data_IF_658657250040
#
_entry.id   IF_658657250040
#
_cell.length_a   1.000
_cell.length_b   1.000
_cell.length_c   1.000
_cell.angle_alpha   90.00
_cell.angle_beta   90.00
_cell.angle_gamma   90.00
#
_symmetry.space_group_name_H-M   'P 1'
#
loop_
_entity.id
_entity.type
_entity.pdbx_description
1 polymer ?
#
# COMPACT_ATOMS: atom_id res chain seq x y z
N UNK A 1 -12.44 -0.07 16.92
CA UNK A 1 -13.08 1.17 15.90
C UNK A 1 -12.22 1.21 14.79
N UNK A 2 -12.86 2.26 13.61
CA UNK A 2 -11.94 2.11 12.36
C UNK A 2 -11.56 3.62 12.17
N UNK A 3 -10.67 4.16 11.37
CA UNK A 3 -10.04 5.48 11.47
C UNK A 3 -10.46 5.62 9.60
N UNK A 4 -11.31 6.85 9.16
CA UNK A 4 -11.23 7.40 8.13
C UNK A 4 -10.71 8.99 8.03
N UNK A 5 -9.86 8.69 6.76
CA UNK A 5 -9.35 10.28 6.15
C UNK A 5 -10.60 10.69 5.17
N UNK A 6 -10.99 11.93 5.78
CA UNK A 6 -12.14 12.45 4.66
C UNK A 6 -11.59 13.54 4.16
N UNK A 7 -12.50 14.01 3.12
CA UNK A 7 -12.03 15.18 1.81
C UNK A 7 -12.15 16.55 2.71
N UNK A 8 -12.20 16.61 3.51
CA UNK A 8 -12.58 17.97 4.11
C UNK A 8 -11.10 18.50 5.14
N UNK A 9 -10.39 17.01 5.07
CA UNK A 9 -9.28 17.38 5.78
C UNK A 9 -9.30 17.26 6.97
N UNK A 10 -10.08 16.21 7.71
CA UNK A 10 -10.33 16.09 8.50
C UNK A 10 -9.59 13.99 8.82
N UNK A 11 -8.96 13.75 9.96
CA UNK A 11 -9.35 12.59 10.48
C UNK A 11 -10.34 11.94 11.82
N UNK A 12 -11.22 11.32 11.15
CA UNK A 12 -12.70 10.77 12.17
C UNK A 12 -12.32 9.50 12.29
N UNK A 13 -12.47 9.00 13.81
CA UNK A 13 -12.66 8.02 14.63
C UNK A 13 -13.69 6.87 14.60
N UNK A 14 -14.56 5.69 14.47
CA UNK A 14 -15.72 5.32 14.20
C UNK A 14 -15.50 4.63 15.48
N UNK A 15 -16.90 3.94 16.11
CA UNK A 15 -17.12 2.96 16.64
C UNK A 15 -17.44 1.45 15.58
N UNK A 16 -16.81 0.48 15.57
CA UNK A 16 -16.87 -0.68 14.58
C UNK A 16 -18.50 -0.93 14.80
N UNK A 17 -19.00 -0.90 16.00
CA UNK A 17 -20.29 -1.96 16.18
C UNK A 17 -21.57 -0.93 15.64
N UNK A 18 -21.43 0.22 15.95
CA UNK A 18 -22.48 1.18 15.64
C UNK A 18 -22.45 2.62 14.49
N UNK A 19 -20.67 2.78 14.04
CA UNK A 19 -20.54 3.34 12.88
C UNK A 19 -20.30 5.10 13.10
N UNK A 20 -20.75 5.46 14.50
CA UNK A 20 -20.94 6.38 15.59
C UNK A 20 -19.12 6.99 15.67
N UNK A 21 -19.06 8.48 15.17
CA UNK A 21 -17.72 9.39 14.99
C UNK A 21 -17.82 9.24 16.66
N UNK A 22 -16.79 8.98 17.06
CA UNK A 22 -15.79 8.81 18.52
C UNK A 22 -14.93 10.41 18.56
N UNK A 23 -13.66 10.42 17.65
CA UNK A 23 -12.73 11.45 17.39
C UNK A 23 -13.16 12.39 16.22
N UNK A 24 -13.20 13.70 16.25
CA UNK A 24 -12.22 14.47 14.87
C UNK A 24 -11.22 14.96 15.11
N UNK A 25 -10.03 15.25 14.13
CA UNK A 25 -9.12 15.75 14.13
C UNK A 25 -9.15 16.39 12.58
N UNK A 26 -9.03 17.97 13.16
CA UNK A 26 -8.25 18.98 12.38
C UNK A 26 -6.88 18.63 11.51
N UNK A 27 -6.74 17.95 10.39
CA UNK A 27 -5.46 17.93 9.68
C UNK A 27 -4.67 19.06 9.45
N UNK A 28 -3.60 19.25 9.26
CA UNK A 28 -2.48 20.27 8.76
C UNK A 28 -2.87 20.41 7.07
N UNK A 29 -3.53 19.31 6.97
CA UNK A 29 -3.53 19.78 5.19
C UNK A 29 -4.09 18.43 4.57
N UNK A 30 -4.58 18.44 3.43
CA UNK A 30 -5.38 17.63 2.89
C UNK A 30 -4.66 15.84 2.60
N UNK A 31 -4.89 15.04 3.02
CA UNK A 31 -4.11 13.64 2.92
C UNK A 31 -4.86 12.88 2.04
N UNK A 32 -3.92 12.19 1.58
CA UNK A 32 -4.63 11.14 0.41
C UNK A 32 -4.62 9.41 1.28
N UNK A 33 -3.37 9.18 1.83
CA UNK A 33 -3.59 8.06 2.74
C UNK A 33 -3.24 7.87 4.24
N UNK A 34 -3.82 7.06 4.95
CA UNK A 34 -3.63 6.35 6.29
C UNK A 34 -2.43 5.19 6.39
N UNK A 35 -1.01 5.75 7.01
CA UNK A 35 -0.58 4.57 7.06
C UNK A 35 -0.71 3.90 8.92
N UNK A 36 -0.98 2.78 9.16
CA UNK A 36 -0.80 2.38 10.41
C UNK A 36 0.85 2.33 10.77
N UNK A 37 0.95 2.64 11.83
CA UNK A 37 2.61 2.36 12.49
C UNK A 37 2.73 1.89 13.98
N UNK A 38 3.60 1.34 14.41
CA UNK A 38 3.74 0.38 15.95
C UNK A 38 3.05 1.64 16.61
N UNK A 39 3.21 1.33 18.08
CA UNK A 39 2.44 1.97 19.09
C UNK A 39 1.05 3.20 18.99
N UNK A 40 0.34 2.37 17.60
CA UNK A 40 -1.06 2.93 18.16
C UNK A 40 -0.90 4.87 17.28
N UNK A 41 0.07 4.31 16.44
CA UNK A 41 0.39 5.29 15.67
C UNK A 41 -0.33 5.45 13.93
N UNK A 42 -0.91 6.55 13.67
CA UNK A 42 -1.28 6.99 12.07
C UNK A 42 -0.52 8.21 11.45
N UNK A 43 0.04 7.70 10.74
CA UNK A 43 0.26 8.69 9.63
C UNK A 43 -0.55 9.11 8.15
N UNK A 44 -0.49 10.30 8.12
CA UNK A 44 -1.52 10.97 7.37
C UNK A 44 -0.16 11.31 5.63
N UNK A 45 -0.58 10.51 4.79
CA UNK A 45 0.40 10.68 3.69
C UNK A 45 -0.21 11.75 2.51
N UNK A 46 1.19 12.32 1.76
CA UNK A 46 0.66 12.81 0.88
C UNK A 46 0.25 14.27 0.99
N UNK A 47 0.62 15.13 2.01
CA UNK A 47 0.81 16.25 2.77
C UNK A 47 1.92 16.81 2.12
N UNK A 48 1.54 18.28 1.55
CA UNK A 48 2.74 19.22 1.06
C UNK A 48 3.38 19.45 1.88
N UNK A 49 2.99 19.70 3.33
CA UNK A 49 3.36 21.00 4.69
C UNK A 49 4.37 20.38 5.31
N UNK A 50 4.38 18.98 5.07
CA UNK A 50 4.95 18.19 6.45
C UNK A 50 4.32 17.08 6.26
N UNK A 51 5.10 15.71 7.07
CA UNK A 51 4.05 14.51 7.79
C UNK A 51 3.53 14.71 9.20
N UNK A 52 2.20 14.42 8.88
CA UNK A 52 1.33 14.59 10.32
C UNK A 52 1.22 13.00 10.69
N UNK A 53 1.29 12.97 12.04
CA UNK A 53 1.80 11.56 12.61
C UNK A 53 0.32 12.08 14.02
N UNK A 54 -0.68 11.05 14.24
CA UNK A 54 -1.46 10.90 15.30
C UNK A 54 -1.32 9.73 16.27
N UNK A 55 -1.19 10.02 17.24
CA UNK A 55 -1.06 9.24 18.37
C UNK A 55 -2.56 8.82 18.69
N UNK A 56 -2.80 7.66 18.41
CA UNK A 56 -4.41 7.49 18.66
C UNK A 56 -4.63 7.52 20.17
N UNK A 57 -4.11 6.83 21.46
CA UNK A 57 -4.50 6.80 22.68
C UNK A 57 -5.24 7.50 22.97
N UNK A 58 -3.95 9.31 23.41
CA UNK A 58 -4.59 10.15 23.51
C UNK A 58 -5.47 11.18 22.76
N UNK A 59 -5.15 11.00 21.50
CA UNK A 59 -6.45 11.33 20.91
C UNK A 59 -7.27 10.92 21.12
N UNK A 60 -8.10 9.73 21.38
CA UNK A 60 -9.22 9.20 21.56
C UNK A 60 -9.79 9.84 23.07
N UNK A 61 -8.78 9.81 24.06
CA UNK A 61 -9.18 10.41 25.49
C UNK A 61 -9.53 11.70 25.69
N UNK A 62 -9.36 12.34 24.13
CA UNK A 62 -9.80 13.90 24.57
C UNK A 62 -9.10 14.75 24.47
N UNK A 63 -7.99 14.48 24.47
CA UNK A 63 -6.27 15.20 24.63
C UNK A 63 -6.24 16.30 23.79
N UNK A 64 -5.54 17.72 24.10
CA UNK A 64 -5.21 18.48 23.59
C UNK A 64 -4.71 18.20 21.79
N UNK A 65 -4.63 18.85 20.51
CA UNK A 65 -3.92 18.27 19.65
C UNK A 65 -2.61 18.62 19.62
N UNK A 66 -1.78 19.11 20.59
CA UNK A 66 -0.41 18.92 20.65
C UNK A 66 0.10 17.83 21.49
N UNK A 67 -0.68 17.11 21.92
CA UNK A 67 -0.37 16.14 22.75
C UNK A 67 -0.58 14.64 21.76
N UNK A 68 -1.44 14.81 20.89
CA UNK A 68 -1.89 13.56 19.91
C UNK A 68 -1.45 13.88 18.45
N UNK A 69 -0.99 15.18 18.14
CA UNK A 69 -1.25 15.64 16.50
C UNK A 69 0.47 16.42 16.26
N UNK A 70 1.21 15.49 15.97
CA UNK A 70 2.86 16.08 15.97
C UNK A 70 3.28 16.24 14.09
N UNK A 71 3.85 16.87 13.58
CA UNK A 71 3.94 17.27 12.64
C UNK A 71 5.48 16.84 12.44
N UNK A 72 5.93 16.24 11.25
CA UNK A 72 7.41 15.75 11.42
C UNK A 72 7.95 16.42 9.90
N UNK A 73 8.71 17.18 10.17
CA UNK A 73 9.61 17.66 8.36
C UNK A 73 10.01 16.96 7.41
N UNK A 74 8.86 16.23 7.36
CA UNK A 74 8.73 14.86 5.69
C UNK A 74 8.28 15.67 4.83
N UNK A 75 7.58 16.81 4.19
CA UNK A 75 6.63 17.18 3.20
C UNK A 75 6.68 16.73 1.94
N UNK A 76 5.52 16.34 1.20
CA UNK A 76 5.29 14.99 0.54
C UNK A 76 5.86 13.75 0.43
N UNK A 77 5.64 13.11 1.94
CA UNK A 77 6.11 12.00 2.16
C UNK A 77 5.02 10.86 1.18
N UNK A 78 5.09 9.71 0.46
CA UNK A 78 4.44 9.06 -0.32
C UNK A 78 4.50 7.87 0.50
N UNK A 79 5.06 7.30 1.45
CA UNK A 79 4.74 6.36 1.93
C UNK A 79 5.81 6.05 3.74
N UNK A 80 5.50 5.31 4.50
CA UNK A 80 6.08 5.49 5.74
C UNK A 80 6.50 3.89 6.34
N UNK A 81 7.17 3.56 6.78
CA UNK A 81 7.20 2.26 7.80
C UNK A 81 8.35 2.44 8.86
N UNK A 82 8.17 1.58 9.79
CA UNK A 82 8.29 1.02 10.51
C UNK A 82 9.55 -0.50 9.83
N UNK A 83 10.88 -0.40 10.49
CA UNK A 83 11.62 -1.12 10.21
C UNK A 83 13.00 -2.17 10.93
N UNK A 84 13.32 -2.64 11.04
CA UNK A 84 14.52 -3.10 11.73
C UNK A 84 14.29 -3.48 13.37
N UNK A 85 14.64 -3.73 14.10
CA UNK A 85 15.00 -4.50 15.48
C UNK A 85 15.69 -4.00 16.31
N UNK A 86 15.91 -2.85 17.11
CA UNK A 86 14.66 -1.75 17.21
C UNK A 86 13.87 -1.51 16.00
N UNK A 87 12.85 -0.74 16.08
CA UNK A 87 12.12 -0.60 14.78
C UNK A 87 12.42 0.89 14.70
N UNK A 88 12.91 1.27 13.77
CA UNK A 88 13.46 2.76 13.52
C UNK A 88 12.36 3.21 12.03
N UNK A 89 11.27 4.61 12.01
CA UNK A 89 10.72 5.07 11.29
C UNK A 89 11.80 5.19 10.05
N UNK A 90 11.60 5.03 8.77
CA UNK A 90 11.67 5.57 7.41
C UNK A 90 10.92 6.23 6.40
N UNK A 91 10.67 6.79 5.95
CA UNK A 91 9.53 7.70 5.10
C UNK A 91 10.04 7.84 4.02
N UNK A 92 9.87 7.46 2.50
CA UNK A 92 9.61 7.97 1.51
C UNK A 92 9.35 9.30 1.00
N UNK A 93 10.00 10.16 0.04
CA UNK A 93 9.47 11.26 0.00
C UNK A 93 9.88 11.21 -1.61
N UNK A 94 8.21 12.14 -1.99
CA UNK A 94 8.20 12.37 -3.67
C UNK A 94 8.91 13.98 -3.79
N UNK A 95 8.87 14.48 -3.22
CA UNK A 95 9.18 15.91 -2.90
C UNK A 95 10.98 15.83 -2.39
N UNK A 96 11.39 16.43 -3.27
CA UNK A 96 12.88 16.19 -3.24
C UNK A 96 13.65 14.69 -3.28
N UNK A 97 12.43 13.78 -3.72
CA UNK A 97 12.99 12.43 -4.23
C UNK A 97 14.11 12.03 -3.31
N UNK A 98 13.25 11.57 -2.11
CA UNK A 98 13.93 11.24 -0.70
C UNK A 98 13.61 10.25 -0.13
N UNK A 99 14.44 9.18 0.49
CA UNK A 99 14.06 8.63 1.69
C UNK A 99 14.65 9.10 2.96
N UNK A 100 14.21 9.31 4.58
CA UNK A 100 14.44 9.93 5.55
C UNK A 100 13.94 8.69 6.44
N UNK A 101 15.35 8.66 7.48
CA UNK A 101 15.04 7.85 8.46
C UNK A 101 15.16 8.99 10.04
N UNK A 102 13.88 8.41 10.57
CA UNK A 102 13.61 9.07 11.83
C UNK A 102 13.94 8.52 13.42
N UNK A 103 14.19 9.26 13.97
CA UNK A 103 15.11 8.83 15.00
C UNK A 103 14.63 10.19 16.03
N UNK A 104 14.75 9.22 17.76
CA UNK A 104 14.74 9.73 18.68
C UNK A 104 12.46 9.85 18.90
N UNK A 105 12.09 10.21 20.55
CA UNK A 105 10.86 10.45 20.64
C UNK A 105 10.32 11.53 19.54
N UNK A 106 11.12 12.48 19.29
CA UNK A 106 10.50 13.78 18.40
C UNK A 106 10.66 13.38 17.02
N UNK A 107 11.13 11.93 16.42
CA UNK A 107 10.90 11.19 14.48
C UNK A 107 11.74 12.61 14.08
N UNK A 108 12.23 12.89 14.45
CA UNK A 108 13.42 14.00 14.18
C UNK A 108 14.35 13.61 13.00
N UNK A 109 14.35 13.56 11.54
CA UNK A 109 15.31 13.42 10.56
C UNK A 109 16.83 13.19 11.02
N UNK A 110 17.12 11.89 11.16
CA UNK A 110 18.85 11.83 11.05
C UNK A 110 19.67 10.74 10.42
N UNK A 111 19.19 10.90 9.12
CA UNK A 111 19.35 10.26 8.17
C UNK A 111 18.88 10.48 6.61
N UNK A 112 19.26 10.54 5.32
CA UNK A 112 18.55 10.61 4.86
C UNK A 112 19.83 10.52 3.19
N UNK A 113 18.53 9.96 1.96
CA UNK A 113 19.39 9.81 1.01
C UNK A 113 18.61 10.19 -0.63
N UNK A 114 19.39 11.45 -1.38
CA UNK A 114 18.56 11.34 -2.13
C UNK A 114 18.70 10.38 -3.14
N UNK A 115 17.66 10.91 -4.33
CA UNK A 115 18.13 10.13 -5.41
C UNK A 115 17.90 10.76 -6.64
N UNK A 116 18.13 10.41 -7.81
CA UNK A 116 18.28 11.18 -9.00
C UNK A 116 17.24 11.37 -9.79
N UNK A 117 15.90 10.83 -9.66
CA UNK A 117 14.94 10.28 -10.17
C UNK A 117 13.75 10.66 -9.18
N UNK A 118 12.23 10.77 -9.51
CA UNK A 118 11.57 10.67 -8.35
C UNK A 118 10.80 9.44 -7.58
N UNK A 119 10.60 8.81 -6.46
CA UNK A 119 9.87 7.84 -6.10
C UNK A 119 8.69 7.37 -6.37
N UNK A 120 8.45 6.58 -7.02
CA UNK A 120 6.93 6.25 -7.15
C UNK A 120 6.38 4.62 -6.16
N UNK A 121 7.15 4.05 -5.44
CA UNK A 121 7.17 3.22 -4.97
C UNK A 121 8.07 2.82 -3.65
N UNK A 122 7.64 2.68 -2.47
CA UNK A 122 8.66 2.49 -1.38
C UNK A 122 7.74 1.06 -0.28
N UNK A 123 8.68 -0.09 -0.53
CA UNK A 123 8.40 -1.01 0.39
C UNK A 123 8.98 -1.36 1.43
N UNK A 124 8.77 -2.08 2.46
CA UNK A 124 9.91 -2.82 3.31
C UNK A 124 10.07 -4.17 3.03
N UNK A 125 10.97 -4.80 2.96
CA UNK A 125 11.47 -6.26 2.41
C UNK A 125 11.97 -7.36 3.64
N UNK A 126 11.23 -7.67 4.47
CA UNK A 126 11.79 -7.94 5.65
C UNK A 126 12.41 -9.46 5.35
N UNK A 127 13.69 -9.44 6.06
CA UNK A 127 14.87 -10.67 5.85
C UNK A 127 15.39 -11.15 7.41
N UNK A 128 15.56 -12.47 7.31
CA UNK A 128 16.60 -13.17 8.07
C UNK A 128 17.55 -12.71 8.35
N UNK A 129 18.29 -12.19 7.47
CA UNK A 129 19.40 -11.71 7.36
C UNK A 129 19.40 -9.60 7.39
N UNK A 130 18.63 -9.40 8.24
CA UNK A 130 18.10 -8.21 8.76
C UNK A 130 17.53 -7.43 7.40
N UNK A 131 16.48 -6.64 7.82
CA UNK A 131 15.30 -5.87 7.22
C UNK A 131 15.97 -5.33 6.11
N UNK A 132 15.10 -5.11 4.60
CA UNK A 132 15.56 -4.32 3.69
C UNK A 132 14.52 -3.37 3.20
N UNK A 133 15.00 -2.31 2.55
CA UNK A 133 13.92 -1.38 1.58
C UNK A 133 14.12 -1.16 0.20
N UNK A 134 12.67 -1.32 -0.11
CA UNK A 134 12.84 -1.19 -1.65
C UNK A 134 12.25 0.02 -2.26
N UNK A 135 12.70 0.91 -3.03
CA UNK A 135 12.86 2.17 -3.66
C UNK A 135 12.55 2.01 -4.69
N UNK A 136 11.24 2.31 -5.75
CA UNK A 136 11.30 2.31 -6.78
C UNK A 136 10.94 3.58 -7.42
N UNK A 137 12.36 4.08 -8.43
CA UNK A 137 11.92 5.24 -8.93
C UNK A 137 11.54 4.92 -10.61
N UNK A 138 11.29 6.54 -11.33
CA UNK A 138 10.68 6.55 -12.10
C UNK A 138 11.60 6.41 -13.14
N UNK A 139 11.41 6.48 -14.22
CA UNK A 139 12.55 6.58 -15.82
C UNK A 139 12.48 8.34 -16.03
N UNK A 140 12.59 9.26 -16.23
CA UNK A 140 12.99 10.61 -16.13
C UNK A 140 12.10 10.82 -17.44
N UNK A 141 12.45 10.15 -18.21
CA UNK A 141 11.39 10.27 -19.69
C UNK A 141 10.70 9.12 -20.08
N UNK A 142 9.43 8.92 -20.84
CA UNK A 142 8.70 7.89 -21.39
C UNK A 142 9.39 6.86 -21.94
N UNK A 143 10.79 7.26 -22.14
CA UNK A 143 11.87 6.01 -22.95
C UNK A 143 13.00 5.62 -22.27
N UNK A 144 13.15 6.03 -20.75
CA UNK A 144 13.63 5.70 -19.45
C UNK A 144 13.03 4.64 -19.03
N UNK A 145 14.03 3.32 -18.57
CA UNK A 145 13.64 2.73 -17.66
C UNK A 145 13.30 3.43 -16.17
N UNK A 146 12.84 2.96 -15.20
CA UNK A 146 12.66 3.14 -13.99
C UNK A 146 13.57 2.01 -13.23
N UNK A 147 13.60 2.72 -12.06
CA UNK A 147 14.40 1.17 -11.10
C UNK A 147 13.96 1.10 -9.80
N UNK A 148 14.92 -0.23 -9.80
CA UNK A 148 14.63 -0.74 -8.15
C UNK A 148 16.22 -0.76 -7.43
N UNK A 149 15.90 0.02 -6.25
CA UNK A 149 16.81 0.20 -5.26
C UNK A 149 16.66 -0.49 -4.16
N UNK A 150 17.72 -1.31 -3.75
CA UNK A 150 17.44 -2.03 -2.42
C UNK A 150 18.36 -1.44 -1.46
N UNK A 151 17.97 -0.77 -0.46
CA UNK A 151 18.27 -0.35 0.60
C UNK A 151 18.59 -1.09 1.84
N UNK A 152 20.12 -0.94 2.87
CA UNK A 152 20.24 -1.40 4.00
C UNK A 152 19.85 -0.34 5.08
N UNK A 153 18.67 -0.37 5.66
CA UNK A 153 18.77 0.69 6.57
C UNK A 153 19.36 0.70 7.79
N UNK A 154 20.08 -0.61 7.92
CA UNK A 154 21.19 -0.54 9.17
C UNK A 154 22.31 -0.02 8.77
N UNK A 155 22.84 -0.12 7.39
CA UNK A 155 24.01 0.44 6.79
C UNK A 155 24.80 1.76 7.41
N UNK A 156 25.62 2.08 8.08
CA UNK A 156 26.16 3.33 8.24
C UNK A 156 27.12 3.73 7.28
N UNK A 157 27.18 5.19 6.64
CA UNK A 157 26.16 6.11 6.82
C UNK A 157 24.75 5.38 6.44
N UNK A 158 24.18 6.07 6.58
CA UNK A 158 22.50 5.40 6.51
C UNK A 158 21.90 5.42 5.03
N UNK A 159 22.03 3.69 4.77
CA UNK A 159 21.34 3.45 3.56
C UNK A 159 22.03 2.74 2.76
N UNK A 160 23.11 2.01 2.17
CA UNK A 160 23.87 2.20 1.26
C UNK A 160 22.45 1.00 0.28
N UNK A 161 22.94 1.64 -0.74
CA UNK A 161 22.26 0.71 -1.77
C UNK A 161 23.14 -0.38 -2.00
N UNK A 162 22.67 -1.50 -2.08
CA UNK A 162 22.55 -2.80 -2.11
C UNK A 162 22.69 -3.76 -3.75
N UNK A 163 21.84 -3.09 -4.56
CA UNK A 163 21.36 -3.71 -6.02
C UNK A 163 20.47 -2.52 -6.56
N UNK A 164 20.44 -2.33 -7.39
CA UNK A 164 19.94 -1.45 -8.43
C UNK A 164 19.23 -2.54 -9.86
N UNK A 165 17.94 -2.61 -10.01
CA UNK A 165 17.33 -2.88 -11.27
C UNK A 165 16.71 -2.18 -12.05
N UNK A 166 16.82 -1.81 -13.59
CA UNK A 166 16.29 -1.28 -14.06
C UNK A 166 14.26 -1.80 -14.69
N UNK A 167 13.49 -1.06 -13.97
CA UNK A 167 11.93 -1.15 -14.64
C UNK A 167 11.65 -0.88 -15.69
N UNK A 168 11.14 -1.28 -16.71
CA UNK A 168 10.77 -0.58 -18.02
C UNK A 168 10.23 0.44 -17.82
N UNK A 169 9.16 0.78 -17.28
CA UNK A 169 8.37 2.34 -16.85
C UNK A 169 7.92 2.69 -15.89
N UNK A 170 7.27 1.58 -15.47
CA UNK A 170 6.60 2.34 -13.85
C UNK A 170 6.65 1.07 -12.84
N UNK A 171 7.13 0.65 -11.72
CA UNK A 171 6.83 0.06 -10.70
C UNK A 171 6.79 0.48 -9.69
N UNK A 172 5.61 -0.62 -9.26
CA UNK A 172 4.50 -0.47 -8.39
C UNK A 172 4.47 -1.73 -7.15
N UNK A 173 4.61 -1.27 -5.70
CA UNK A 173 4.72 -2.24 -5.17
C UNK A 173 2.99 -3.20 -5.06
N UNK A 174 3.27 -4.27 -4.69
CA UNK A 174 2.24 -5.04 -4.47
C UNK A 174 1.59 -4.55 -2.75
N UNK A 175 0.36 -4.09 -2.80
CA UNK A 175 -0.48 -3.98 -1.73
C UNK A 175 -0.53 -5.95 -1.18
N UNK A 176 0.48 -6.60 -1.02
CA UNK A 176 0.37 -7.43 0.31
C UNK A 176 0.37 -7.24 1.65
N UNK A 177 -0.22 -8.12 2.53
CA UNK A 177 -0.08 -8.13 3.94
C UNK A 177 1.77 -9.09 3.62
N UNK A 178 2.43 -8.66 5.18
CA UNK A 178 3.73 -8.55 4.96
C UNK A 178 3.85 -10.23 5.52
N UNK A 179 4.03 -11.13 4.21
CA UNK A 179 4.25 -12.50 4.64
C UNK A 179 5.75 -12.45 5.25
N UNK A 180 5.85 -13.47 5.97
CA UNK A 180 7.45 -13.28 7.13
C UNK A 180 8.59 -14.25 6.10
N UNK A 181 9.83 -13.23 6.03
CA UNK A 181 10.88 -13.64 5.50
C UNK A 181 11.26 -14.55 4.61
N UNK A 182 11.28 -13.68 3.24
CA UNK A 182 11.57 -14.16 1.97
C UNK A 182 12.29 -13.83 1.21
N UNK A 183 12.94 -11.96 1.27
CA UNK A 183 13.72 -11.61 0.54
C UNK A 183 13.34 -11.01 -1.08
N UNK A 184 11.84 -11.58 -1.06
CA UNK A 184 11.42 -11.31 -1.96
C UNK A 184 10.12 -10.09 -2.17
N UNK A 185 9.89 -9.80 -3.27
CA UNK A 185 8.47 -8.67 -3.72
C UNK A 185 8.20 -9.12 -4.83
N UNK A 186 6.51 -9.00 -4.82
CA UNK A 186 5.94 -8.85 -6.43
C UNK A 186 5.75 -7.03 -6.37
N UNK A 187 6.60 -6.87 -7.80
CA UNK A 187 6.64 -5.42 -8.29
C UNK A 187 5.13 -5.74 -9.65
N UNK A 188 4.87 -5.05 -10.37
CA UNK A 188 4.18 -4.93 -11.40
C UNK A 188 4.61 -3.73 -12.72
N UNK A 189 4.95 -3.75 -13.81
CA UNK A 189 4.72 -2.49 -14.66
C UNK A 189 3.52 -2.48 -15.47
N UNK A 190 2.92 -1.41 -15.19
CA UNK A 190 1.77 -0.78 -15.65
C UNK A 190 1.88 -0.57 -17.49
N UNK A 191 3.45 -0.28 -18.09
CA UNK A 191 3.52 -0.24 -19.31
C UNK A 191 3.69 -1.36 -20.08
N UNK A 192 4.55 -2.30 -19.43
CA UNK A 192 5.07 -3.38 -20.08
C UNK A 192 3.91 -4.00 -20.11
N UNK A 193 2.71 -4.22 -19.35
CA UNK A 193 2.09 -5.35 -18.62
C UNK A 193 2.64 -6.57 -17.98
N UNK A 194 3.74 -6.39 -17.07
CA UNK A 194 4.49 -7.75 -16.55
C UNK A 194 4.46 -7.69 -15.04
N UNK A 195 4.21 -8.46 -14.60
CA UNK A 195 4.44 -9.13 -12.91
C UNK A 195 5.64 -9.20 -13.37
N UNK A 196 6.72 -8.94 -11.79
CA UNK A 196 7.76 -9.10 -11.75
C UNK A 196 8.20 -9.76 -10.29
N UNK A 197 8.91 -10.85 -10.42
CA UNK A 197 9.06 -11.72 -9.03
C UNK A 197 10.61 -10.99 -8.39
N UNK A 198 10.33 -10.34 -7.74
CA UNK A 198 11.88 -9.71 -7.40
C UNK A 198 12.58 -10.41 -6.37
N UNK A 199 14.25 -10.78 -5.81
CA UNK A 199 14.27 -11.22 -5.13
C UNK A 199 16.08 -10.13 -4.73
N UNK A 200 16.66 -10.66 -3.50
CA UNK A 200 18.00 -9.49 -3.61
C UNK A 200 18.80 -10.82 -3.94
N UNK A 201 19.86 -10.02 -4.85
CA UNK A 201 20.61 -11.21 -4.94
C UNK A 201 20.70 -12.29 -6.16
N UNK A 202 19.23 -12.02 -6.70
CA UNK A 202 19.16 -13.08 -7.94
C UNK A 202 18.21 -12.01 -8.59
N UNK A 203 17.94 -12.83 -10.52
CA UNK A 203 17.63 -12.28 -11.96
C UNK A 203 16.03 -12.40 -11.79
N UNK A 204 15.16 -11.19 -11.62
CA UNK A 204 13.77 -10.91 -11.82
C UNK A 204 13.38 -12.06 -12.39
N UNK A 205 12.26 -12.78 -12.23
CA UNK A 205 11.45 -13.12 -13.04
C UNK A 205 10.30 -12.61 -13.38
N UNK A 206 9.97 -12.26 -14.49
CA UNK A 206 9.14 -12.04 -15.46
C UNK A 206 7.87 -12.73 -15.80
N UNK A 207 7.16 -12.48 -15.55
CA UNK A 207 5.44 -13.04 -16.06
C UNK A 207 4.44 -12.08 -17.00
N UNK A 208 3.68 -12.46 -17.92
CA UNK A 208 2.36 -11.16 -18.23
C UNK A 208 2.01 -10.94 -17.06
N UNK A 209 1.61 -9.66 -17.25
CA UNK A 209 0.26 -9.82 -16.33
C UNK A 209 -1.26 -9.24 -16.76
N UNK A 210 -1.02 -9.38 -18.27
CA UNK A 210 -2.02 -8.57 -18.82
C UNK A 210 -2.37 -7.15 -18.52
N UNK A 211 -3.41 -6.48 -19.84
CA UNK A 211 -3.40 -5.37 -20.17
C UNK A 211 -3.28 -4.49 -18.62
N UNK A 212 -2.49 -3.30 -19.02
CA UNK A 212 -3.02 -2.20 -17.90
C UNK A 212 -2.98 -2.71 -16.31
N UNK A 213 -2.25 -3.65 -15.43
CA UNK A 213 -2.58 -3.60 -14.16
C UNK A 213 -2.45 -2.54 -12.96
N UNK A 214 -3.06 -2.49 -12.15
CA UNK A 214 -3.70 -1.20 -11.26
C UNK A 214 -2.95 -2.47 -10.09
N UNK A 215 -3.27 -3.33 -9.90
CA UNK A 215 -2.77 -3.97 -8.71
C UNK A 215 -2.20 -5.61 -8.86
N UNK A 216 -1.18 -6.14 -8.62
CA UNK A 216 -0.73 -7.29 -8.12
C UNK A 216 -0.58 -8.39 -6.88
N UNK A 217 -1.01 -9.35 -6.41
CA UNK A 217 -0.96 -9.96 -5.24
C UNK A 217 -0.07 -11.28 -5.09
N UNK A 218 0.76 -11.87 -4.56
CA UNK A 218 0.94 -13.07 -4.24
C UNK A 218 0.14 -14.29 -4.18
N UNK A 219 0.38 -15.25 -4.69
CA UNK A 219 -0.70 -16.34 -4.58
C UNK A 219 -0.23 -17.70 -4.31
N UNK A 220 -0.63 -18.80 -3.56
CA UNK A 220 0.06 -19.98 -3.46
C UNK A 220 0.54 -20.86 -4.71
N UNK A 221 1.51 -21.20 -4.42
CA UNK A 221 2.62 -21.96 -5.40
C UNK A 221 3.29 -20.97 -6.48
N UNK A 222 4.21 -20.22 -5.50
CA UNK A 222 4.79 -19.40 -6.50
C UNK A 222 3.73 -18.10 -7.91
N UNK A 223 2.41 -18.07 -7.40
CA UNK A 223 1.58 -17.38 -8.63
C UNK A 223 1.40 -16.41 -8.31
N UNK A 224 0.47 -15.12 -9.33
CA UNK A 224 0.36 -14.36 -8.87
C UNK A 224 -0.67 -13.72 -9.18
N UNK A 225 -1.96 -13.19 -8.56
CA UNK A 225 -3.33 -12.49 -9.21
C UNK A 225 -2.97 -11.09 -9.11
N UNK A 226 -3.43 -10.96 -10.78
CA UNK A 226 -3.41 -9.60 -11.19
C UNK A 226 -4.44 -8.87 -11.24
N UNK A 227 -4.47 -7.37 -11.08
CA UNK A 227 -5.99 -7.02 -10.88
C UNK A 227 -5.57 -5.85 -12.43
N UNK A 228 -6.45 -5.99 -13.45
CA UNK A 228 -6.66 -4.89 -14.83
C UNK A 228 -7.35 -3.84 -14.78
N UNK A 229 -7.31 -2.79 -15.09
CA UNK A 229 -7.91 -2.29 -15.31
C UNK A 229 -9.72 -2.27 -16.24
N UNK A 230 -9.29 -3.37 -16.82
CA UNK A 230 -10.09 -3.63 -17.73
C UNK A 230 -11.69 -4.35 -17.00
N UNK A 231 -11.14 -4.59 -15.58
CA UNK A 231 -12.60 -5.74 -14.89
C UNK A 231 -11.97 -7.32 -15.39
N UNK A 232 -10.38 -7.56 -14.96
CA UNK A 232 -10.35 -8.54 -14.90
C UNK A 232 -9.33 -8.95 -13.83
N UNK A 233 -9.18 -10.21 -13.58
CA UNK A 233 -8.50 -10.80 -12.42
C UNK A 233 -7.65 -11.86 -13.10
N UNK A 234 -6.37 -11.67 -13.30
CA UNK A 234 -5.77 -12.91 -14.07
C UNK A 234 -4.80 -13.32 -13.31
N UNK A 235 -4.60 -14.53 -12.91
CA UNK A 235 -3.89 -16.15 -12.46
C UNK A 235 -2.83 -15.84 -12.82
N UNK A 236 -1.84 -15.90 -12.70
CA UNK A 236 -0.36 -16.23 -13.35
C UNK A 236 0.71 -16.65 -12.80
N UNK A 237 1.65 -18.00 -13.30
CA UNK A 237 2.45 -18.69 -13.15
C UNK A 237 3.92 -17.68 -12.96
N UNK A 238 4.75 -17.34 -11.98
CA UNK A 238 5.85 -16.76 -12.30
C UNK A 238 7.21 -17.73 -13.00
N UNK A 239 6.44 -19.18 -12.43
CA UNK A 239 7.62 -20.26 -12.77
C UNK A 239 7.63 -20.48 -14.16
N UNK A 240 6.09 -20.72 -14.50
CA UNK A 240 5.98 -20.73 -15.98
C UNK A 240 5.84 -20.04 -17.26
N UNK A 241 5.82 -18.72 -16.57
CA UNK A 241 5.73 -17.11 -17.10
C UNK A 241 4.54 -17.32 -18.34
N UNK A 242 3.67 -17.69 -17.86
CA UNK A 242 1.85 -17.71 -18.72
C UNK A 242 0.92 -17.33 -17.50
N UNK A 243 -0.10 -17.03 -18.45
CA UNK A 243 -1.70 -16.75 -17.95
C UNK A 243 -2.21 -18.13 -17.79
N UNK A 244 -2.43 -18.76 -16.94
CA UNK A 244 -2.88 -19.86 -16.21
C UNK A 244 -4.76 -19.87 -15.74
N UNK A 245 -5.13 -18.17 -15.44
CA UNK A 245 -6.95 -18.04 -15.60
C UNK A 245 -6.64 -16.50 -15.67
N UNK A 246 -8.05 -16.20 -16.22
CA UNK A 246 -8.75 -14.87 -16.50
C UNK A 246 -10.21 -14.75 -16.02
N UNK A 247 -10.64 -14.22 -14.51
CA UNK A 247 -11.97 -13.96 -14.36
C UNK A 247 -12.37 -12.75 -14.72
N UNK A 248 -13.06 -12.64 -15.32
CA UNK A 248 -14.45 -11.49 -15.23
C UNK A 248 -14.68 -10.74 -14.22
N UNK A 249 -14.39 -9.93 -13.46
CA UNK A 249 -14.90 -9.15 -12.11
C UNK A 249 -16.04 -8.80 -12.41
N UNK A 250 -16.91 -8.33 -13.39
CA UNK A 250 -18.24 -7.45 -13.66
C UNK A 250 -18.47 -6.07 -13.36
N UNK A 251 -17.38 -5.67 -13.04
CA UNK A 251 -17.16 -3.72 -13.06
C UNK A 251 -15.40 -3.49 -13.21
N UNK A 252 -15.46 -2.22 -12.91
CA UNK A 252 -14.07 -1.42 -13.29
C UNK A 252 -13.64 -1.05 -11.98
N UNK A 253 -12.50 -1.81 -11.67
CA UNK A 253 -12.02 -1.74 -10.10
C UNK A 253 -11.13 -0.73 -10.09
N UNK A 254 -11.49 -0.23 -8.40
CA UNK A 254 -10.38 0.72 -7.92
C UNK A 254 -9.88 0.84 -6.97
N UNK A 255 -10.06 -0.14 -6.25
CA UNK A 255 -8.61 -1.10 -5.44
C UNK A 255 -8.90 -2.88 -5.17
N UNK A 256 -7.56 -2.69 -4.36
CA UNK A 256 -8.10 -4.47 -3.99
C UNK A 256 -6.56 -4.69 -3.02
N UNK A 257 -7.52 -5.56 -2.20
CA UNK A 257 -6.86 -5.71 -0.96
C UNK A 257 -6.63 -7.33 -0.71
N UNK A 258 -5.62 -7.62 -0.29
CA UNK A 258 -5.54 -9.58 0.04
C UNK A 258 -5.44 -9.27 1.08
N UNK A 259 -6.13 -10.54 1.71
CA UNK A 259 -6.54 -11.17 2.88
C UNK A 259 -5.03 -11.63 3.52
N UNK A 260 -4.95 -11.28 4.69
CA UNK A 260 -3.35 -11.99 5.96
C UNK A 260 -3.01 -12.61 5.74
N UNK A 261 -4.02 -13.91 5.39
CA UNK A 261 -3.54 -15.48 4.77
C UNK A 261 -3.07 -15.86 3.83
N UNK A 262 -2.86 -15.17 2.55
CA UNK A 262 -2.99 -15.03 1.35
C UNK A 262 -3.82 -15.51 0.51
N UNK A 263 -5.06 -16.03 1.02
CA UNK A 263 -6.29 -16.72 0.17
C UNK A 263 -7.22 -16.28 -0.22
N UNK A 264 -7.17 -14.67 -0.29
CA UNK A 264 -8.26 -14.62 -0.93
C UNK A 264 -8.21 -12.80 -1.17
N UNK A 265 -8.45 -11.74 -2.11
CA UNK A 265 -8.42 -11.04 -2.71
C UNK A 265 -9.49 -9.98 -2.67
N UNK A 266 -9.76 -9.03 -1.97
CA UNK A 266 -11.35 -8.58 -2.21
C UNK A 266 -10.76 -7.18 -3.24
N UNK A 267 -11.69 -6.82 -4.30
CA UNK A 267 -11.36 -5.60 -5.23
C UNK A 267 -13.08 -5.12 -5.33
N UNK A 268 -12.73 -3.51 -4.72
CA UNK A 268 -13.78 -2.79 -4.83
C UNK A 268 -14.00 -2.44 -6.35
N UNK A 269 -15.19 -2.79 -6.57
CA UNK A 269 -15.56 -2.83 -7.95
C UNK A 269 -16.76 -1.28 -8.49
N UNK A 270 -15.85 0.36 -8.17
CA UNK A 270 -16.71 1.28 -8.14
C UNK A 270 -15.89 2.34 -9.32
N UNK A 271 -15.75 1.67 -10.36
CA UNK A 271 -14.91 2.50 -11.53
C UNK A 271 -14.10 4.10 -11.18
N UNK A 272 -14.01 4.26 -10.15
CA UNK A 272 -13.06 5.53 -9.40
C UNK A 272 -13.77 6.27 -8.34
N UNK A 273 -12.96 7.36 -8.32
CA UNK A 273 -14.18 8.44 -7.21
C UNK A 273 -15.23 8.87 -7.48
N UNK A 274 -15.52 8.72 -9.07
CA UNK A 274 -17.05 9.41 -9.60
C UNK A 274 -17.54 7.92 -10.55
N UNK A 275 -17.40 6.93 -10.47
CA UNK A 275 -17.88 5.95 -11.01
C UNK A 275 -19.47 5.36 -10.37
N UNK A 276 -20.05 4.90 -10.82
CA UNK A 276 -21.42 4.66 -10.24
C UNK A 276 -21.23 2.96 -9.57
N UNK A 277 -20.38 2.34 -9.71
CA UNK A 277 -20.12 0.72 -9.11
C UNK A 277 -20.37 0.87 -7.67
N UNK A 278 -20.80 -0.64 -7.58
CA UNK A 278 -21.43 -0.18 -5.94
C UNK A 278 -21.19 -1.93 -5.19
N UNK A 279 -20.53 -2.50 -5.66
CA UNK A 279 -20.34 -3.77 -5.17
C UNK A 279 -18.09 -4.05 -4.72
N UNK A 280 -18.43 -5.07 -4.34
CA UNK A 280 -16.49 -5.59 -3.38
C UNK A 280 -17.10 -6.84 -3.90
N UNK A 281 -16.31 -7.48 -4.84
CA UNK A 281 -15.99 -8.88 -5.15
C UNK A 281 -14.58 -9.77 -4.35
N UNK A 282 -15.03 -10.71 -4.06
CA UNK A 282 -13.29 -11.59 -2.93
C UNK A 282 -13.28 -12.69 -4.38
N UNK A 283 -12.33 -12.49 -4.92
CA UNK A 283 -11.75 -13.59 -5.65
C UNK A 283 -11.18 -14.82 -4.30
N UNK A 284 -11.18 -15.91 -4.76
CA UNK A 284 -10.40 -17.02 -3.85
C UNK A 284 -10.61 -18.48 -4.77
N UNK A 285 -10.24 -19.38 -4.18
CA UNK A 285 -10.51 -20.87 -4.86
C UNK A 285 -9.16 -21.45 -5.39
N UNK A 286 -9.37 -22.79 -5.66
CA UNK A 286 -8.70 -23.38 -7.07
C UNK A 286 -9.27 -24.03 -7.38
N UNK A 287 -9.85 -24.00 -8.82
CA UNK A 287 -9.07 -22.50 -9.34
C UNK A 287 -9.57 -21.61 -9.02
N UNK A 288 -8.90 -20.48 -9.43
CA UNK A 288 -9.09 -18.96 -9.12
C UNK A 288 -10.19 -18.22 -9.80
N UNK A 289 -11.59 -17.89 -8.29
CA UNK A 289 -13.19 -17.51 -9.23
C UNK A 289 -13.18 -16.66 -8.26
N UNK A 290 -14.64 -15.91 -8.70
CA UNK A 290 -15.24 -14.90 -7.60
C UNK A 290 -16.00 -15.92 -6.99
N UNK A 291 -15.78 -16.00 -4.80
CA UNK A 291 -16.58 -16.53 -4.06
C UNK A 291 -17.23 -16.12 -3.31
N UNK A 292 -17.70 -14.19 -4.03
CA UNK A 292 -18.67 -13.72 -2.81
C UNK A 292 -18.86 -12.52 -4.08
N UNK A 293 -19.66 -12.11 -4.37
CA UNK A 293 -20.00 -10.14 -4.78
C UNK A 293 -20.96 -9.58 -3.89
N UNK A 294 -20.56 -8.68 -2.90
CA UNK A 294 -20.92 -8.00 -1.86
C UNK A 294 -21.21 -6.78 -2.36
N UNK A 295 -22.73 -6.15 -1.86
CA UNK A 295 -23.11 -4.53 -2.13
C UNK A 295 -22.48 -3.54 -1.17
N UNK A 296 -21.67 -2.59 -1.29
CA UNK A 296 -20.80 -1.84 -0.48
C UNK A 296 -20.78 -0.13 -0.69
N UNK A 297 -22.03 -0.31 -1.74
CA UNK A 297 -22.30 1.27 -1.84
C UNK A 297 -21.63 2.01 -3.62
N UNK A 298 -22.37 2.42 -4.04
CA UNK A 298 -22.07 3.33 -5.41
C UNK A 298 -20.51 3.96 -4.74
N UNK A 299 -19.94 4.24 -5.63
CA UNK A 299 -18.32 4.80 -5.54
C UNK A 299 -17.45 3.67 -4.80
N UNK A 300 -17.83 2.41 -4.15
CA UNK A 300 -17.13 1.50 -3.84
C UNK A 300 -15.19 1.90 -4.47
N UNK A 301 -15.02 2.06 -3.56
CA UNK A 301 -13.47 2.92 -3.67
C UNK A 301 -12.59 1.79 -3.29
N UNK A 302 -12.07 2.20 -1.75
CA UNK A 302 -11.04 2.12 -0.90
C UNK A 302 -11.19 0.40 0.04
N UNK A 303 -10.25 -0.35 -0.49
CA UNK A 303 -10.95 -1.53 0.56
C UNK A 303 -9.72 -1.54 1.51
N UNK A 304 -9.91 -1.57 2.52
CA UNK A 304 -8.54 -2.31 3.90
C UNK A 304 -9.27 -3.16 4.45
N UNK A 305 -8.49 -4.08 5.13
CA UNK A 305 -8.62 -5.36 5.37
C UNK A 305 -7.42 -5.60 6.91
N UNK A 306 -8.16 -5.53 7.93
CA UNK A 306 -7.73 -5.92 8.92
C UNK A 306 -6.59 -7.16 9.15
N UNK A 307 -5.52 -6.38 10.22
CA UNK A 307 -4.15 -7.29 9.91
C UNK A 307 -4.73 -8.86 11.03
N UNK A 308 -5.78 -8.85 10.95
CA UNK A 308 -6.15 -10.49 11.31
C UNK A 308 -7.48 -11.09 10.76
N UNK A 309 -7.46 -10.61 9.35
CA UNK A 309 -8.56 -10.69 8.34
C UNK A 309 -9.85 -11.40 8.42
N UNK A 310 -10.55 -10.87 10.42
CA UNK A 310 -12.18 -11.18 10.39
C UNK A 310 -13.03 -9.71 9.49
N UNK A 311 -12.29 -8.88 9.47
CA UNK A 311 -12.74 -7.62 8.83
C UNK A 311 -11.68 -6.49 7.74
N UNK A 312 -12.85 -6.51 7.42
CA UNK A 312 -12.58 -5.70 6.16
C UNK A 312 -13.64 -4.19 6.12
N UNK A 313 -12.90 -3.23 5.41
CA UNK A 313 -13.79 -1.98 5.48
C UNK A 313 -13.55 -1.60 3.85
N UNK A 314 -14.80 -0.75 3.64
CA UNK A 314 -14.47 -0.46 1.60
C UNK A 314 -15.87 0.76 1.81
N UNK A 315 -14.57 2.22 1.71
CA UNK A 315 -14.91 2.88 1.41
C UNK A 315 -16.07 3.60 0.43
N UNK A 316 -17.39 3.73 0.19
CA UNK A 316 -18.14 3.99 -0.96
C UNK A 316 -17.57 5.57 -1.12
N UNK A 317 -17.12 6.43 -1.83
CA UNK A 317 -17.07 7.87 -2.09
C UNK A 317 -18.28 8.51 -2.20
N UNK A 318 -18.93 7.73 -3.32
CA UNK A 318 -20.41 8.47 -3.78
C UNK A 318 -21.58 8.53 -3.13
N UNK A 319 -21.27 7.43 -2.53
CA UNK A 319 -22.41 6.96 -1.14
C UNK A 319 -21.96 7.67 0.02
N UNK A 320 -20.79 8.24 0.14
CA UNK A 320 -20.29 8.71 1.56
C UNK A 320 -20.25 8.07 2.76
N UNK A 321 -20.44 6.87 2.50
CA UNK A 321 -20.09 5.52 3.66
C UNK A 321 -19.27 4.77 3.75
N UNK A 322 -18.89 4.11 4.67
CA UNK A 322 -18.16 3.00 5.24
C UNK A 322 -18.73 1.73 5.28
N UNK A 323 -18.70 0.73 3.95
CA UNK A 323 -18.84 -0.85 4.45
C UNK A 323 -18.18 -1.55 5.25
N UNK A 324 -18.71 -2.16 6.29
CA UNK A 324 -18.67 -3.43 7.37
C UNK A 324 -18.49 -4.62 7.27
N UNK A 325 -17.38 -5.28 6.70
CA UNK A 325 -17.41 -6.78 6.18
C UNK A 325 -16.58 -7.66 7.11
N UNK A 326 -17.94 -8.54 7.84
CA UNK A 326 -17.31 -9.18 8.78
C UNK A 326 -17.04 -10.62 7.99
N UNK A 327 -16.00 -11.66 8.36
CA UNK A 327 -16.26 -13.33 7.94
C UNK A 327 -17.13 -13.58 9.30
N UNK A 328 -18.05 -14.31 8.89
CA UNK A 328 -18.71 -15.46 9.94
C UNK A 328 -17.46 -16.12 10.16
#
# INVERSE_FOLDING_TARGET
MFFVLCEDGTLRAHALDSGAEKARARLPGKGTALRRLPAGRLAVLGVSTGLPLVHTAPWLSGAAPSAYLKKVDVKGALDITAIGDPPVLVAASTQGSRVVRLAGTDLAPDGEILFPAPIRGFSPLPSSAGDRLLVLLDGRTPTESGSVVVLDPAAKPFGGARAAWSSLLEPRASAAPRVASSERALLFDRATAKVVGFSVGAEPRLAPAGPQPIAAFPWPEDRAVVIGVAGEGTLVSLERREVLATVALGGVPSSAALSPEGRTILVALGGGPRGKGATTVVLGGEPLRIVSTLQTGEGSHVVSVAPRGRLALVAATSARAVAVLRRP
#
